data_IF_857267867561
#
_entry.id   IF_857267867561
#
_cell.length_a   1.000
_cell.length_b   1.000
_cell.length_c   1.000
_cell.angle_alpha   90.00
_cell.angle_beta   90.00
_cell.angle_gamma   90.00
#
_symmetry.space_group_name_H-M   'P 1'
#
loop_
_entity.id
_entity.type
_entity.pdbx_description
1 polymer ?
#
# COMPACT_ATOMS: atom_id res chain seq x y z
N UNK A 1 -8.32 1.26 21.56
CA UNK A 1 -8.68 1.95 20.47
C UNK A 1 -7.12 2.48 19.76
N UNK A 2 -7.48 3.14 18.77
CA UNK A 2 -6.18 3.74 17.92
C UNK A 2 -5.94 5.08 17.96
N UNK A 3 -6.41 5.54 19.16
CA UNK A 3 -6.11 6.99 19.28
C UNK A 3 -6.17 8.17 18.44
N UNK A 4 -7.51 8.12 17.80
CA UNK A 4 -7.82 8.90 16.62
C UNK A 4 -9.03 9.85 17.66
N UNK A 5 -9.19 11.12 17.39
CA UNK A 5 -10.34 11.66 17.02
C UNK A 5 -11.22 11.06 16.25
N UNK A 6 -12.30 11.72 17.51
CA UNK A 6 -13.70 10.74 17.02
C UNK A 6 -14.43 11.44 15.62
N UNK A 7 -13.59 12.53 14.95
CA UNK A 7 -14.32 12.59 13.97
C UNK A 7 -13.56 11.65 12.63
N UNK A 8 -12.50 11.34 13.19
CA UNK A 8 -11.89 10.35 12.37
C UNK A 8 -12.53 8.85 12.14
N UNK A 9 -13.05 8.32 13.36
CA UNK A 9 -13.89 7.57 12.78
C UNK A 9 -15.40 7.62 12.63
N UNK A 10 -15.97 8.53 12.58
CA UNK A 10 -17.17 9.49 11.99
C UNK A 10 -16.91 9.44 10.42
N UNK A 11 -15.80 9.70 10.06
CA UNK A 11 -15.42 9.90 8.74
C UNK A 11 -15.51 8.69 7.81
N UNK A 12 -14.88 7.84 8.62
CA UNK A 12 -14.53 6.20 8.37
C UNK A 12 -15.90 5.39 8.42
N UNK A 13 -16.77 5.78 8.73
CA UNK A 13 -18.24 5.09 9.27
C UNK A 13 -18.82 5.53 8.02
N UNK A 14 -18.84 7.16 7.98
CA UNK A 14 -19.83 7.67 6.63
C UNK A 14 -18.67 7.38 5.40
N UNK A 15 -17.77 6.72 5.00
CA UNK A 15 -16.74 6.45 3.76
C UNK A 15 -16.62 8.06 3.21
N UNK A 16 -16.62 9.02 4.37
CA UNK A 16 -16.23 10.43 3.77
C UNK A 16 -14.96 10.68 3.63
N UNK A 17 -13.72 9.40 3.92
CA UNK A 17 -12.48 9.50 4.22
C UNK A 17 -11.85 8.08 3.81
N UNK A 18 -11.15 7.39 3.14
CA UNK A 18 -10.50 6.43 3.31
C UNK A 18 -9.53 6.17 4.70
N UNK A 19 -9.48 4.58 5.00
CA UNK A 19 -8.59 4.19 6.24
C UNK A 19 -6.98 3.65 5.63
N UNK A 20 -5.69 4.95 6.56
CA UNK A 20 -5.20 4.65 6.42
C UNK A 20 -4.55 2.81 6.34
N UNK A 21 -3.40 2.37 5.45
CA UNK A 21 -3.30 1.27 5.22
C UNK A 21 -2.21 0.65 6.74
N UNK A 22 -1.63 2.28 7.29
CA UNK A 22 -0.92 1.40 8.73
C UNK A 22 -1.80 1.36 10.05
N UNK A 23 -2.90 1.28 9.55
CA UNK A 23 -4.28 1.22 10.72
C UNK A 23 -4.81 -0.39 10.50
N UNK A 24 -5.13 -0.81 9.32
CA UNK A 24 -5.11 -2.01 8.85
C UNK A 24 -4.96 -3.36 9.85
N UNK A 25 -3.90 -3.42 9.79
CA UNK A 25 -3.45 -4.55 11.11
C UNK A 25 -3.77 -4.11 12.21
N UNK A 26 -3.87 -3.21 12.88
CA UNK A 26 -4.42 -3.04 14.25
C UNK A 26 -6.01 -3.02 14.29
N UNK A 27 -6.46 -2.32 13.17
CA UNK A 27 -8.31 -2.82 13.00
C UNK A 27 -8.58 -4.38 13.23
N UNK A 28 -7.98 -5.17 12.74
CA UNK A 28 -8.00 -6.33 12.42
C UNK A 28 -7.63 -7.14 13.81
N UNK A 29 -6.76 -6.66 14.71
CA UNK A 29 -6.30 -6.96 16.29
C UNK A 29 -7.29 -6.83 16.91
N UNK A 30 -7.98 -5.06 17.02
CA UNK A 30 -8.96 -4.59 17.51
C UNK A 30 -10.20 -5.66 17.81
N UNK A 31 -10.71 -5.89 15.78
CA UNK A 31 -11.89 -6.51 16.04
C UNK A 31 -11.49 -8.82 16.33
N UNK A 32 -10.74 -8.99 16.67
CA UNK A 32 -9.99 -10.21 16.59
C UNK A 32 -10.76 -11.29 15.09
N UNK A 33 -10.49 -10.32 14.02
CA UNK A 33 -10.42 -10.93 12.75
C UNK A 33 -9.05 -11.33 11.94
N UNK A 34 -9.06 -11.99 10.85
CA UNK A 34 -8.33 -12.00 9.88
C UNK A 34 -8.27 -10.78 9.36
N UNK A 35 -7.09 -10.27 8.59
CA UNK A 35 -6.92 -8.98 8.13
C UNK A 35 -7.66 -9.35 6.77
N UNK A 36 -7.16 -10.37 6.34
CA UNK A 36 -8.34 -11.06 5.11
C UNK A 36 -9.90 -10.70 5.33
N UNK A 37 -10.26 -11.12 6.51
CA UNK A 37 -11.83 -10.87 6.46
C UNK A 37 -12.12 -9.05 6.62
N UNK A 38 -11.35 -8.24 6.69
CA UNK A 38 -11.74 -6.62 6.58
C UNK A 38 -11.46 -6.78 5.30
N UNK A 39 -11.34 -7.33 4.03
CA UNK A 39 -11.92 -7.35 2.62
C UNK A 39 -12.57 -8.10 2.38
N UNK A 40 -12.70 -9.56 2.58
CA UNK A 40 -13.60 -10.25 1.89
C UNK A 40 -15.27 -10.14 1.66
N UNK A 41 -15.93 -8.84 2.78
CA UNK A 41 -16.92 -8.61 2.83
C UNK A 41 -17.52 -8.06 1.89
N UNK A 42 -16.48 -7.33 0.75
CA UNK A 42 -17.10 -6.25 -0.63
C UNK A 42 -16.02 -6.64 -1.60
N UNK A 43 -17.13 -6.91 -2.56
CA UNK A 43 -16.57 -7.51 -3.99
C UNK A 43 -16.56 -6.04 -4.28
N UNK A 44 -16.43 -4.98 -3.95
CA UNK A 44 -16.64 -3.90 -4.23
C UNK A 44 -15.24 -3.70 -4.28
N UNK A 45 -14.89 -4.11 -5.61
CA UNK A 45 -13.68 -3.13 -6.42
C UNK A 45 -12.58 -2.07 -5.70
N UNK A 46 -11.54 -2.56 -4.93
CA UNK A 46 -10.85 -1.78 -4.20
C UNK A 46 -10.10 -0.93 -4.99
N UNK A 47 -10.39 0.10 -5.90
CA UNK A 47 -9.69 0.87 -6.78
C UNK A 47 -7.98 1.20 -6.09
N UNK A 48 -7.53 0.47 -6.31
CA UNK A 48 -6.39 0.61 -5.87
C UNK A 48 -5.48 2.08 -5.67
N UNK A 49 -6.21 3.11 -5.90
CA UNK A 49 -5.71 4.68 -6.22
C UNK A 49 -3.87 4.41 -6.20
N UNK A 50 -3.03 3.80 -6.69
CA UNK A 50 -1.99 3.92 -7.42
C UNK A 50 -2.20 5.22 -7.79
N UNK A 51 -2.06 6.63 -6.72
CA UNK A 51 -1.46 7.71 -7.01
C UNK A 51 -0.88 7.82 -8.14
N UNK A 52 -1.38 8.01 -9.37
CA UNK A 52 -1.09 9.24 -10.70
C UNK A 52 -1.24 10.32 -10.36
N UNK A 53 -0.57 11.74 -9.77
CA UNK A 53 -0.36 12.73 -9.91
C UNK A 53 -1.54 13.30 -9.02
N UNK A 54 -1.11 13.46 -7.73
CA UNK A 54 -1.20 14.78 -6.53
C UNK A 54 -0.46 14.70 -5.55
N UNK A 55 0.05 15.52 -5.88
CA UNK A 55 1.09 16.59 -4.63
C UNK A 55 1.59 15.42 -3.61
N UNK A 56 2.39 15.01 -4.20
CA UNK A 56 3.21 14.01 -2.75
C UNK A 56 4.68 15.26 -2.10
N UNK A 57 3.83 16.28 -2.00
CA UNK A 57 4.51 17.12 -1.06
C UNK A 57 4.75 16.72 0.86
N UNK A 58 4.46 16.35 1.15
CA UNK A 58 4.40 15.73 2.28
C UNK A 58 4.76 14.24 2.96
N UNK A 59 5.84 14.47 3.80
CA UNK A 59 6.29 13.02 3.95
C UNK A 59 7.10 11.79 3.47
N UNK A 60 7.75 13.12 2.38
CA UNK A 60 8.65 11.72 2.04
C UNK A 60 10.36 12.07 2.64
N UNK A 61 9.90 13.17 3.55
CA UNK A 61 11.41 13.47 4.48
C UNK A 61 12.00 12.70 5.79
N UNK A 62 12.19 11.79 6.03
CA UNK A 62 12.94 11.91 7.36
C UNK A 62 13.04 10.18 8.22
N UNK A 63 12.83 8.90 7.06
CA UNK A 63 12.90 7.84 7.61
C UNK A 63 14.22 7.06 6.90
N UNK A 64 15.44 7.49 7.20
CA UNK A 64 16.31 6.82 7.11
C UNK A 64 16.82 5.68 6.67
N UNK A 65 15.82 4.87 7.15
CA UNK A 65 15.90 3.17 7.49
C UNK A 65 15.11 2.54 6.53
N UNK A 66 14.03 3.23 6.01
CA UNK A 66 12.72 2.48 5.05
C UNK A 66 13.44 2.77 3.34
N UNK A 67 13.97 1.52 2.63
CA UNK A 67 14.26 1.55 1.42
C UNK A 67 12.84 1.54 1.02
N UNK A 68 13.07 2.98 -0.06
CA UNK A 68 12.28 3.09 -0.90
C UNK A 68 11.83 2.28 -1.72
N UNK A 69 11.72 1.09 -1.49
CA UNK A 69 11.59 -0.28 -2.61
C UNK A 69 10.24 -0.16 -3.49
N UNK A 70 10.50 -0.52 -4.66
CA UNK A 70 9.19 -0.84 -5.69
C UNK A 70 8.70 -2.29 -5.35
N UNK A 71 7.36 -2.17 -4.85
CA UNK A 71 7.21 -3.81 -4.66
C UNK A 71 6.35 -3.59 -6.41
N UNK A 72 6.43 -4.89 -6.94
CA UNK A 72 5.91 -5.54 -8.28
C UNK A 72 5.77 -7.05 -7.54
N UNK A 73 4.41 -7.25 -7.73
CA UNK A 73 3.47 -8.47 -7.58
C UNK A 73 3.48 -9.22 -8.91
N UNK A 74 4.22 -10.46 -9.47
CA UNK A 74 4.13 -11.26 -10.46
C UNK A 74 4.16 -12.01 -10.12
N UNK A 75 2.89 -12.45 -10.18
CA UNK A 75 2.51 -14.21 -10.67
C UNK A 75 2.27 -14.97 -11.74
N UNK A 76 3.12 -14.57 -12.68
CA UNK A 76 3.70 -15.23 -14.06
C UNK A 76 5.25 -15.61 -13.71
N UNK A 77 5.47 -16.56 -13.96
CA UNK A 77 6.82 -17.12 -14.30
C UNK A 77 7.70 -16.56 -15.33
N UNK A 78 6.77 -16.34 -16.54
CA UNK A 78 7.29 -16.28 -18.22
C UNK A 78 7.59 -14.58 -17.82
N UNK A 79 6.73 -13.71 -17.57
CA UNK A 79 6.54 -12.23 -16.85
C UNK A 79 7.80 -11.81 -16.17
N UNK A 80 7.90 -13.18 -15.42
CA UNK A 80 8.98 -12.65 -14.16
C UNK A 80 10.34 -12.88 -14.51
N UNK A 81 10.57 -13.71 -15.90
CA UNK A 81 11.84 -14.09 -16.37
C UNK A 81 12.64 -12.59 -17.22
N UNK A 82 11.40 -12.42 -18.42
CA UNK A 82 11.46 -11.30 -18.83
C UNK A 82 12.06 -10.15 -18.78
N UNK A 83 10.89 -9.83 -16.93
CA UNK A 83 11.52 -8.47 -15.88
C UNK A 83 12.99 -8.52 -15.48
N UNK A 84 13.07 -10.35 -15.11
CA UNK A 84 14.57 -10.45 -14.48
C UNK A 84 15.85 -9.65 -15.53
N UNK A 85 15.98 -9.99 -16.59
CA UNK A 85 16.99 -10.19 -17.80
C UNK A 85 17.01 -8.19 -17.84
N UNK A 86 15.27 -7.62 -18.24
CA UNK A 86 15.85 -6.02 -18.84
C UNK A 86 16.15 -5.71 -17.24
N UNK A 87 16.04 -5.50 -16.13
CA UNK A 87 16.65 -5.24 -15.01
C UNK A 87 17.88 -5.48 -14.78
N UNK A 88 18.29 -6.32 -14.92
CA UNK A 88 20.33 -6.66 -14.99
C UNK A 88 20.63 -5.82 -16.24
N UNK A 89 20.05 -5.84 -17.18
CA UNK A 89 20.85 -4.80 -18.32
C UNK A 89 20.72 -3.30 -17.98
N UNK A 90 19.63 -2.86 -17.12
CA UNK A 90 19.82 -1.47 -16.84
C UNK A 90 20.11 -1.41 -15.73
N UNK A 91 20.57 -2.06 -15.03
CA UNK A 91 21.70 -2.26 -14.19
C UNK A 91 23.40 -2.17 -14.52
N UNK A 92 23.52 -2.50 -15.76
CA UNK A 92 24.70 -2.98 -15.90
C UNK A 92 25.30 -1.58 -16.93
N UNK A 93 24.01 -0.66 -17.63
CA UNK A 93 23.90 0.45 -18.04
C UNK A 93 23.99 1.64 -17.04
N UNK A 94 23.50 1.74 -16.06
CA UNK A 94 24.10 2.34 -15.14
C UNK A 94 25.28 2.17 -13.87
N UNK A 95 26.08 1.04 -14.11
CA UNK A 95 27.07 0.67 -13.49
C UNK A 95 28.37 1.33 -14.38
N UNK A 96 28.14 1.84 -15.24
CA UNK A 96 28.86 2.31 -16.57
C UNK A 96 28.67 4.05 -16.17
#
# INVERSE_FOLDING_TARGET
>A
MLGLDRNTYTNWENEATDIKSSYIPKLAEIFEVSIVDLFEAGNKQSNYNNLENADLKDNAIGQKDIQQGIIINITDSEAAKVISTQLEELIKALKK
#
